data_IF_960391589140
#
_entry.id   IF_960391589140
#
_cell.length_a   1.000
_cell.length_b   1.000
_cell.length_c   1.000
_cell.angle_alpha   90.00
_cell.angle_beta   90.00
_cell.angle_gamma   90.00
#
_symmetry.space_group_name_H-M   'P 1'
#
loop_
_entity.id
_entity.type
_entity.pdbx_description
1 polymer ?
#
# COMPACT_ATOMS: atom_id res chain seq x y z
N UNK A 1 -36.77 6.65 -24.88
CA UNK A 1 -35.84 7.09 -25.57
C UNK A 1 -34.41 7.15 -23.93
N UNK A 2 -34.50 5.90 -23.76
CA UNK A 2 -33.88 5.79 -22.49
C UNK A 2 -32.14 6.11 -22.97
N UNK A 3 -31.96 6.59 -22.17
CA UNK A 3 -30.40 6.98 -21.95
C UNK A 3 -29.45 5.49 -21.17
N UNK A 4 -28.82 4.52 -22.21
CA UNK A 4 -28.50 3.46 -21.46
C UNK A 4 -26.73 3.82 -21.48
N UNK A 5 -26.25 4.37 -20.26
CA UNK A 5 -25.25 3.87 -19.31
C UNK A 5 -24.74 2.52 -19.98
N UNK A 6 -23.33 2.47 -20.29
CA UNK A 6 -22.12 1.58 -20.60
C UNK A 6 -21.29 1.55 -19.71
N UNK A 7 -20.66 0.84 -18.68
CA UNK A 7 -19.33 1.00 -17.90
C UNK A 7 -18.50 0.23 -18.56
N UNK A 8 -17.42 -0.02 -18.47
CA UNK A 8 -16.27 -1.09 -18.57
C UNK A 8 -15.57 -1.17 -16.83
N UNK A 9 -15.94 -2.27 -16.15
CA UNK A 9 -15.28 -2.48 -15.05
C UNK A 9 -14.49 -3.66 -15.58
N UNK A 10 -13.04 -3.77 -15.42
CA UNK A 10 -11.84 -4.82 -15.92
C UNK A 10 -12.12 -5.54 -14.74
N UNK A 11 -13.38 -6.70 -14.76
CA UNK A 11 -13.34 -8.11 -14.33
C UNK A 11 -14.10 -8.96 -14.93
N UNK A 12 -13.35 -9.99 -15.90
CA UNK A 12 -13.96 -10.82 -16.39
C UNK A 12 -14.71 -10.36 -17.38
N UNK A 13 -14.94 -11.23 -18.79
CA UNK A 13 -15.49 -10.43 -20.52
C UNK A 13 -17.11 -10.76 -20.17
N UNK A 14 -17.97 -10.39 -19.32
CA UNK A 14 -19.25 -9.90 -19.16
C UNK A 14 -19.79 -8.70 -19.28
N UNK A 15 -20.22 -8.33 -20.13
CA UNK A 15 -21.04 -7.13 -19.88
C UNK A 15 -22.19 -6.86 -19.00
N UNK A 16 -22.15 -5.87 -17.88
CA UNK A 16 -23.23 -5.59 -16.64
C UNK A 16 -23.78 -4.36 -16.95
N UNK A 17 -25.18 -4.11 -17.27
CA UNK A 17 -26.03 -3.32 -17.37
C UNK A 17 -25.80 -1.97 -15.84
N UNK A 18 -26.12 -0.97 -16.25
CA UNK A 18 -26.20 0.09 -14.54
C UNK A 18 -27.35 0.64 -15.41
N UNK A 19 -28.55 0.82 -14.55
CA UNK A 19 -29.71 1.43 -14.12
C UNK A 19 -29.15 3.03 -14.12
N UNK A 20 -29.78 4.09 -14.42
CA UNK A 20 -29.69 5.70 -13.47
C UNK A 20 -28.53 6.46 -13.84
N UNK A 21 -29.15 7.19 -15.06
CA UNK A 21 -29.32 8.58 -15.86
C UNK A 21 -29.73 8.48 -16.97
N UNK A 22 -30.79 9.03 -17.10
CA UNK A 22 -31.77 8.85 -18.39
C UNK A 22 -31.98 10.67 -18.84
N UNK A 23 -31.30 11.39 -19.33
CA UNK A 23 -31.70 12.45 -19.61
C UNK A 23 -31.70 12.70 -20.78
N UNK A 24 -33.16 12.82 -21.18
CA UNK A 24 -34.16 13.04 -22.55
C UNK A 24 -34.05 14.24 -23.25
N UNK A 25 -33.35 14.53 -24.46
CA UNK A 25 -32.96 16.00 -25.04
C UNK A 25 -34.03 16.24 -25.44
N UNK A 26 -35.34 15.19 -26.09
CA UNK A 26 -36.21 15.72 -26.31
C UNK A 26 -37.68 15.83 -26.41
N UNK A 27 -37.64 15.60 -25.00
CA UNK A 27 -39.09 15.27 -24.03
C UNK A 27 -38.94 17.04 -23.11
N UNK A 28 -39.51 17.81 -23.12
CA UNK A 28 -39.43 19.24 -22.80
C UNK A 28 -39.02 19.18 -21.13
N UNK A 29 -37.41 19.44 -20.89
CA UNK A 29 -36.78 20.06 -19.75
C UNK A 29 -38.31 20.53 -18.28
N UNK A 30 -39.32 20.94 -19.12
CA UNK A 30 -40.22 21.58 -18.26
C UNK A 30 -41.03 20.72 -17.38
N UNK A 31 -41.12 19.25 -17.34
CA UNK A 31 -41.66 18.52 -16.82
C UNK A 31 -40.56 18.09 -15.64
N UNK A 32 -39.05 17.82 -15.34
CA UNK A 32 -37.85 17.81 -14.83
C UNK A 32 -37.83 19.21 -13.88
N UNK A 33 -37.95 20.26 -14.13
CA UNK A 33 -38.16 21.70 -13.84
C UNK A 33 -39.27 21.38 -12.71
N UNK A 34 -40.31 21.11 -13.37
CA UNK A 34 -41.70 21.36 -12.29
C UNK A 34 -41.19 21.05 -10.75
N UNK A 35 -40.27 19.78 -10.64
CA UNK A 35 -40.13 19.51 -8.66
C UNK A 35 -38.84 19.91 -8.32
N UNK A 36 -38.09 20.83 -8.70
CA UNK A 36 -36.66 21.15 -8.72
C UNK A 36 -36.77 22.57 -7.11
N UNK A 37 -36.31 22.58 -6.72
CA UNK A 37 -35.84 23.61 -5.80
C UNK A 37 -36.13 25.09 -6.76
N UNK A 38 -36.29 26.62 -6.41
CA UNK A 38 -36.48 27.59 -7.38
C UNK A 38 -34.85 27.95 -7.11
N UNK A 39 -34.51 28.01 -6.37
CA UNK A 39 -32.89 28.64 -6.45
C UNK A 39 -31.67 27.61 -7.22
N UNK A 40 -32.26 26.46 -7.59
CA UNK A 40 -31.99 25.86 -7.98
C UNK A 40 -31.78 25.82 -9.69
N UNK A 41 -33.49 25.85 -10.04
CA UNK A 41 -34.07 25.94 -11.11
C UNK A 41 -33.36 27.13 -11.99
N UNK A 42 -32.96 27.99 -11.57
CA UNK A 42 -32.24 29.24 -12.19
C UNK A 42 -30.72 28.96 -12.40
N UNK A 43 -29.96 28.05 -11.56
CA UNK A 43 -28.69 27.78 -12.27
C UNK A 43 -28.58 26.79 -13.01
N UNK A 44 -29.25 25.53 -12.93
CA UNK A 44 -29.96 24.50 -13.86
C UNK A 44 -30.53 24.93 -15.64
N UNK A 45 -31.32 25.70 -15.42
CA UNK A 45 -31.59 26.54 -16.48
C UNK A 45 -30.58 27.06 -17.24
N UNK A 46 -29.85 27.77 -16.69
CA UNK A 46 -28.28 28.54 -17.26
C UNK A 46 -27.72 27.70 -17.92
N UNK A 47 -27.25 26.46 -16.90
CA UNK A 47 -26.61 25.09 -17.39
C UNK A 47 -26.86 24.57 -18.67
N UNK A 48 -28.31 24.05 -18.87
CA UNK A 48 -29.01 23.92 -19.98
C UNK A 48 -28.95 24.16 -20.80
N UNK A 49 -29.34 25.99 -20.99
CA UNK A 49 -29.34 26.31 -22.03
C UNK A 49 -27.28 26.54 -22.68
N UNK A 50 -26.92 26.86 -22.01
CA UNK A 50 -25.03 26.64 -22.40
C UNK A 50 -24.77 25.17 -22.53
N UNK A 51 -25.64 24.37 -22.63
CA UNK A 51 -25.36 22.63 -23.44
C UNK A 51 -26.12 22.29 -24.19
N UNK A 52 -26.67 23.27 -24.74
CA UNK A 52 -27.85 23.33 -26.07
C UNK A 52 -27.55 23.08 -27.21
N UNK A 53 -26.24 23.77 -27.57
CA UNK A 53 -25.22 23.59 -28.72
C UNK A 53 -24.78 22.59 -29.03
N UNK A 54 -24.17 21.02 -27.70
CA UNK A 54 -24.62 19.45 -28.06
C UNK A 54 -25.48 18.82 -28.74
N UNK A 55 -27.01 19.89 -28.98
CA UNK A 55 -27.96 18.91 -29.58
C UNK A 55 -27.62 19.43 -31.63
N UNK A 56 -26.66 20.54 -31.51
CA UNK A 56 -26.42 20.85 -32.86
C UNK A 56 -25.28 19.70 -33.38
N UNK A 57 -24.82 19.27 -32.80
CA UNK A 57 -23.45 18.05 -32.83
C UNK A 57 -24.09 16.70 -33.83
N UNK A 58 -23.32 16.61 -34.88
CA UNK A 58 -24.08 15.87 -35.90
C UNK A 58 -24.18 14.49 -35.44
N UNK A 59 -23.30 13.39 -34.10
CA UNK A 59 -23.92 12.21 -33.37
C UNK A 59 -24.97 12.38 -32.60
N UNK A 60 -25.33 13.79 -31.98
CA UNK A 60 -26.40 13.90 -31.13
C UNK A 60 -27.42 13.86 -31.47
N UNK A 61 -27.68 15.12 -32.43
CA UNK A 61 -28.81 15.54 -33.26
C UNK A 61 -29.63 14.15 -33.99
N UNK A 62 -28.83 13.16 -34.46
CA UNK A 62 -29.33 12.26 -35.12
C UNK A 62 -30.91 11.46 -33.87
N UNK A 63 -30.32 11.64 -32.62
CA UNK A 63 -30.91 10.86 -31.36
C UNK A 63 -30.41 9.55 -31.56
N UNK A 64 -29.19 9.00 -32.13
CA UNK A 64 -28.55 7.57 -31.63
C UNK A 64 -27.61 7.93 -30.44
N UNK A 65 -27.25 7.08 -30.07
CA UNK A 65 -26.51 6.82 -28.69
C UNK A 65 -24.81 7.68 -29.00
N UNK A 66 -24.40 8.01 -28.28
CA UNK A 66 -23.12 8.32 -28.96
C UNK A 66 -22.05 8.11 -27.36
N UNK A 67 -21.45 7.69 -27.77
CA UNK A 67 -20.35 6.93 -26.71
C UNK A 67 -19.51 8.43 -26.17
N UNK A 68 -19.41 8.58 -24.74
CA UNK A 68 -18.79 9.39 -24.50
C UNK A 68 -18.25 8.78 -22.92
N UNK A 69 -16.30 9.58 -22.84
CA UNK A 69 -16.33 9.33 -21.68
C UNK A 69 -16.19 10.60 -21.10
N UNK A 70 -16.91 9.89 -19.75
CA UNK A 70 -16.84 11.01 -18.39
C UNK A 70 -15.53 11.35 -18.01
N UNK A 71 -15.44 12.52 -17.77
CA UNK A 71 -14.38 13.17 -17.49
C UNK A 71 -13.40 13.10 -15.94
N UNK A 72 -14.12 12.65 -15.02
CA UNK A 72 -14.49 12.97 -14.20
C UNK A 72 -14.22 10.94 -13.67
N UNK A 73 -14.40 10.15 -14.49
CA UNK A 73 -14.44 8.84 -14.60
C UNK A 73 -12.73 8.18 -15.02
N UNK A 74 -12.74 9.16 -16.17
CA UNK A 74 -11.64 9.00 -17.16
C UNK A 74 -10.52 9.09 -15.91
N UNK A 75 -10.42 10.33 -15.48
CA UNK A 75 -9.48 10.86 -14.68
C UNK A 75 -9.53 9.82 -13.64
N UNK A 76 -10.08 9.59 -12.84
CA UNK A 76 -10.23 7.75 -12.17
C UNK A 76 -9.32 6.95 -12.12
N UNK A 77 -10.14 6.91 -13.71
CA UNK A 77 -9.32 5.19 -14.16
C UNK A 77 -7.76 5.55 -14.32
N UNK A 78 -7.10 7.14 -14.69
CA UNK A 78 -5.99 7.55 -15.10
C UNK A 78 -5.56 7.66 -13.93
N UNK A 79 -5.78 8.01 -12.78
CA UNK A 79 -5.24 8.53 -11.76
C UNK A 79 -4.35 7.06 -11.20
N UNK A 80 -3.05 7.53 -11.18
CA UNK A 80 -2.17 6.50 -10.63
C UNK A 80 -2.60 6.14 -9.45
N UNK A 81 -2.71 4.52 -9.59
CA UNK A 81 -3.56 3.52 -8.14
C UNK A 81 -1.86 3.61 -7.45
N UNK A 82 -1.65 4.99 -6.74
CA UNK A 82 -0.26 5.21 -6.02
C UNK A 82 -1.04 4.04 -4.97
N UNK A 83 0.00 2.95 -4.92
CA UNK A 83 -0.56 1.73 -4.26
C UNK A 83 -0.05 2.05 -2.71
N UNK A 84 -0.95 2.44 -1.96
CA UNK A 84 -0.23 2.81 -0.63
C UNK A 84 0.80 1.79 -0.08
N UNK A 85 1.66 2.05 0.61
CA UNK A 85 2.35 1.38 1.04
C UNK A 85 2.06 0.78 2.12
N UNK A 86 1.66 -0.61 1.67
CA UNK A 86 1.38 -1.70 3.37
C UNK A 86 2.81 -1.55 4.20
N UNK A 87 1.97 -1.91 5.75
CA UNK A 87 3.32 -2.42 6.62
C UNK A 87 4.19 -0.64 6.48
N UNK A 88 3.28 0.15 6.55
CA UNK A 88 3.98 1.77 6.78
C UNK A 88 4.77 1.60 8.52
N UNK A 89 4.11 1.44 9.37
CA UNK A 89 4.08 1.12 10.40
C UNK A 89 5.73 0.65 10.28
N UNK A 90 5.98 -0.86 9.82
CA UNK A 90 7.62 -1.26 10.00
C UNK A 90 8.48 -0.53 9.19
N UNK A 91 8.14 0.04 7.94
CA UNK A 91 8.66 0.64 6.73
C UNK A 91 9.78 2.14 7.51
N UNK A 92 9.11 2.34 8.31
CA UNK A 92 9.16 3.87 9.28
C UNK A 92 10.25 3.51 10.65
N UNK A 93 10.24 2.29 10.54
CA UNK A 93 11.29 1.91 12.29
C UNK A 93 11.98 1.38 11.70
N UNK A 94 12.22 0.41 10.44
CA UNK A 94 13.46 0.11 10.10
C UNK A 94 14.68 1.12 9.62
N UNK A 95 14.28 2.23 9.77
CA UNK A 95 15.44 2.85 9.44
C UNK A 95 14.94 4.70 8.88
N UNK A 96 15.73 5.27 8.40
CA UNK A 96 15.48 6.75 8.18
C UNK A 96 16.20 7.43 6.74
N UNK A 97 15.61 8.08 6.00
CA UNK A 97 16.17 8.80 5.17
C UNK A 97 16.71 10.24 5.20
N UNK A 98 17.96 9.84 6.24
CA UNK A 98 18.45 11.32 6.75
C UNK A 98 20.03 10.81 6.26
N UNK A 99 20.98 11.23 5.59
CA UNK A 99 22.05 10.67 4.59
C UNK A 99 22.87 10.93 5.63
N UNK A 100 23.09 11.38 6.55
CA UNK A 100 24.38 11.81 8.02
C UNK A 100 23.80 10.35 8.79
N UNK A 101 23.02 10.00 9.04
CA UNK A 101 22.19 9.26 10.21
C UNK A 101 22.77 7.49 9.91
N UNK A 102 23.39 6.59 10.69
CA UNK A 102 23.81 5.63 11.23
C UNK A 102 22.46 4.33 10.24
N UNK A 103 21.52 5.04 10.68
CA UNK A 103 20.10 4.55 10.22
C UNK A 103 19.89 4.47 8.71
N UNK A 104 20.77 5.36 7.78
CA UNK A 104 20.38 5.48 6.56
C UNK A 104 20.66 4.75 5.74
N UNK A 105 19.48 3.89 4.86
CA UNK A 105 19.38 2.82 4.29
C UNK A 105 18.88 2.62 3.03
N UNK A 106 18.88 3.92 2.03
CA UNK A 106 19.40 3.89 1.28
C UNK A 106 20.42 3.76 -0.02
N UNK A 107 21.44 2.92 0.66
CA UNK A 107 22.42 2.40 0.56
C UNK A 107 22.82 1.31 1.15
N UNK A 108 23.76 0.40 0.30
CA UNK A 108 24.22 -1.14 0.85
C UNK A 108 24.46 -0.67 2.37
N UNK A 109 24.22 -1.68 3.46
CA UNK A 109 24.76 -1.57 4.60
C UNK A 109 24.75 -2.96 5.44
N UNK A 110 25.72 -3.13 6.41
CA UNK A 110 25.24 -4.33 7.22
C UNK A 110 24.99 -4.70 8.40
N UNK A 111 23.81 -5.01 9.32
CA UNK A 111 23.49 -4.98 10.29
C UNK A 111 24.05 -4.84 11.21
N UNK A 112 25.38 -5.96 11.24
CA UNK A 112 26.31 -5.58 12.20
C UNK A 112 26.57 -7.23 13.03
N UNK A 113 25.77 -8.42 12.50
CA UNK A 113 25.65 -9.29 13.26
C UNK A 113 26.55 -10.35 12.10
N UNK A 114 26.52 -11.80 12.67
CA UNK A 114 27.43 -13.21 11.86
C UNK A 114 26.42 -13.79 10.58
N UNK A 115 25.01 -13.41 11.22
CA UNK A 115 23.58 -14.05 10.55
C UNK A 115 23.37 -12.83 9.26
N UNK A 116 23.15 -11.38 9.25
CA UNK A 116 23.04 -11.09 8.14
C UNK A 116 24.00 -10.69 7.64
N UNK A 117 23.56 -10.41 6.40
CA UNK A 117 23.99 -10.48 5.04
C UNK A 117 23.73 -8.97 4.74
N UNK A 118 24.64 -8.55 2.95
CA UNK A 118 24.73 -7.56 2.68
C UNK A 118 22.85 -6.65 2.69
N UNK A 119 22.78 -5.93 3.52
CA UNK A 119 20.89 -5.19 3.63
C UNK A 119 21.12 -3.83 2.52
N UNK A 120 19.89 -3.96 1.79
CA UNK A 120 19.54 -2.95 1.13
C UNK A 120 18.04 -2.02 1.43
N UNK A 121 17.70 -0.63 1.40
CA UNK A 121 16.34 -0.16 2.03
C UNK A 121 16.19 -0.70 3.24
N UNK A 122 14.93 -0.72 3.38
CA UNK A 122 14.13 -1.37 5.17
C UNK A 122 13.91 -2.33 5.17
N UNK A 123 15.21 -3.23 5.21
CA UNK A 123 15.18 -5.10 5.44
C UNK A 123 15.40 -5.78 4.45
N UNK A 124 15.90 -5.45 3.27
CA UNK A 124 16.18 -6.37 1.97
C UNK A 124 17.29 -6.99 2.82
N UNK A 125 17.74 -8.06 3.17
CA UNK A 125 19.01 -8.68 3.30
C UNK A 125 19.47 -9.73 2.81
N UNK A 126 19.91 -9.71 1.79
CA UNK A 126 20.99 -10.67 0.84
C UNK A 126 21.98 -11.61 0.64
N UNK A 127 21.93 -12.60 2.24
CA UNK A 127 22.97 -13.10 2.94
C UNK A 127 21.86 -14.58 2.65
N UNK A 128 20.81 -14.77 2.76
CA UNK A 128 20.03 -16.23 2.40
C UNK A 128 19.66 -16.20 0.51
N UNK A 129 19.47 -15.31 -0.21
CA UNK A 129 18.79 -15.16 -1.64
C UNK A 129 20.50 -15.14 -2.76
N UNK A 130 19.85 -15.92 -3.48
CA UNK A 130 20.79 -16.23 -5.20
C UNK A 130 20.91 -14.62 -5.19
N UNK A 131 22.12 -14.63 -6.34
CA UNK A 131 22.41 -13.56 -7.36
C UNK A 131 21.39 -13.58 -8.49
N UNK A 132 20.27 -14.09 -9.08
CA UNK A 132 19.31 -14.38 -9.71
C UNK A 132 18.30 -13.54 -9.37
N UNK A 133 17.75 -13.82 -7.77
CA UNK A 133 16.75 -13.62 -6.94
C UNK A 133 17.24 -12.10 -6.77
N UNK A 134 18.45 -11.97 -6.32
CA UNK A 134 18.21 -10.36 -6.00
C UNK A 134 18.39 -9.49 -7.19
N UNK A 135 18.98 -10.06 -8.05
CA UNK A 135 19.06 -8.59 -9.59
C UNK A 135 17.46 -8.62 -10.09
N UNK A 136 16.63 -9.49 -10.16
CA UNK A 136 15.43 -9.73 -10.14
C UNK A 136 14.27 -8.30 -9.28
N UNK A 137 14.68 -8.83 -8.35
CA UNK A 137 14.33 -7.95 -7.35
C UNK A 137 14.47 -6.06 -7.42
N UNK A 138 16.03 -5.70 -8.05
CA UNK A 138 15.98 -4.99 -8.23
C UNK A 138 15.31 -4.27 -9.27
N UNK A 139 15.40 -5.29 -10.02
CA UNK A 139 14.83 -4.95 -11.62
C UNK A 139 13.51 -4.50 -11.38
N UNK A 140 12.88 -5.43 -10.85
CA UNK A 140 11.62 -5.15 -10.30
C UNK A 140 11.05 -4.12 -9.31
N UNK A 141 12.03 -3.52 -8.57
CA UNK A 141 11.80 -2.09 -7.94
C UNK A 141 12.54 -0.75 -8.90
N UNK A 142 12.92 -0.93 -9.95
CA UNK A 142 12.95 -0.27 -11.10
C UNK A 142 14.33 0.42 -10.74
N UNK A 143 15.40 -0.58 -9.98
CA UNK A 143 16.66 0.07 -9.91
C UNK A 143 17.56 -0.56 -11.36
N UNK A 144 18.24 0.52 -11.81
CA UNK A 144 19.23 0.70 -13.30
C UNK A 144 20.04 -0.78 -13.27
N UNK A 145 20.04 -1.20 -14.28
CA UNK A 145 20.47 -2.47 -14.83
C UNK A 145 22.05 -2.89 -13.89
N UNK A 146 22.61 -1.82 -14.50
CA UNK A 146 24.05 -1.99 -14.00
C UNK A 146 24.35 -1.77 -12.36
N UNK A 147 23.64 -0.75 -11.72
CA UNK A 147 23.40 -0.98 -10.52
C UNK A 147 23.11 -2.41 -9.44
N UNK A 148 21.78 -3.00 -10.56
CA UNK A 148 21.22 -4.29 -10.04
C UNK A 148 22.65 -5.49 -10.16
N UNK A 149 23.40 -5.34 -11.33
CA UNK A 149 24.30 -6.36 -11.25
C UNK A 149 25.28 -5.87 -10.79
N UNK A 150 25.72 -5.10 -9.85
CA UNK A 150 26.65 -4.78 -8.65
C UNK A 150 26.06 -5.05 -7.59
N UNK A 151 24.78 -5.23 -7.22
CA UNK A 151 24.26 -5.65 -6.21
C UNK A 151 24.17 -6.73 -5.98
N UNK A 152 23.77 -7.70 -7.06
CA UNK A 152 23.27 -8.90 -6.50
C UNK A 152 24.93 -9.68 -6.22
N UNK A 153 26.05 -9.14 -7.02
CA UNK A 153 27.35 -9.95 -6.61
C UNK A 153 27.62 -10.35 -5.27
N UNK A 154 26.82 -9.36 -3.93
CA UNK A 154 26.65 -9.78 -2.43
C UNK A 154 25.98 -11.09 -2.12
N UNK A 155 25.46 -11.72 -3.22
CA UNK A 155 24.57 -12.85 -2.83
C UNK A 155 25.51 -13.87 -1.72
N UNK A 156 24.64 -14.09 -0.84
CA UNK A 156 25.13 -15.20 0.27
C UNK A 156 25.96 -14.90 0.71
N UNK A 157 26.64 -14.02 0.73
CA UNK A 157 27.40 -13.08 2.12
C UNK A 157 26.64 -12.51 3.35
N UNK A 158 27.23 -13.03 4.62
CA UNK A 158 27.13 -12.69 5.60
C UNK A 158 28.22 -12.61 6.72
N UNK A 159 28.07 -11.61 7.80
CA UNK A 159 29.06 -11.41 8.64
C UNK A 159 30.28 -10.47 8.45
N UNK A 160 31.96 -10.78 8.24
CA UNK A 160 32.59 -10.30 7.82
C UNK A 160 32.22 -10.37 6.44
N UNK A 161 32.33 -11.36 5.46
CA UNK A 161 31.91 -10.97 3.76
C UNK A 161 31.20 -10.37 3.21
N UNK A 162 29.95 -9.88 4.45
CA UNK A 162 28.92 -8.80 3.83
C UNK A 162 29.07 -7.06 4.55
N UNK A 163 30.19 -7.31 5.65
CA UNK A 163 30.53 -6.19 5.88
C UNK A 163 31.73 -5.62 5.01
N UNK A 164 32.81 -6.86 4.87
CA UNK A 164 33.92 -6.35 3.81
C UNK A 164 33.82 -5.93 2.46
N UNK A 165 32.32 -6.47 1.77
CA UNK A 165 31.60 -6.22 0.57
C UNK A 165 30.89 -4.85 0.82
N UNK A 166 30.23 -4.26 1.81
CA UNK A 166 29.46 -2.87 2.10
C UNK A 166 31.00 -1.78 1.91
N UNK A 167 31.91 -2.49 3.17
CA UNK A 167 33.05 -1.27 3.01
C UNK A 167 33.51 -0.59 1.55
N UNK A 168 33.71 -1.91 0.68
CA UNK A 168 34.30 -1.55 -0.58
C UNK A 168 33.89 -1.44 -1.53
N UNK A 169 32.11 -1.33 -1.92
CA UNK A 169 31.34 -1.49 -3.07
C UNK A 169 30.69 0.08 -2.92
N UNK A 170 30.52 -0.21 -1.55
CA UNK A 170 29.00 1.15 -1.27
C UNK A 170 28.71 2.51 -1.53
N UNK A 171 29.80 2.90 -2.11
CA UNK A 171 30.25 4.04 -2.79
C UNK A 171 30.34 3.82 -4.57
N UNK A 172 30.65 2.81 -4.80
CA UNK A 172 30.10 2.88 -6.12
C UNK A 172 29.11 2.16 -6.94
N UNK A 173 28.63 1.20 -5.86
CA UNK A 173 27.10 1.15 -6.22
C UNK A 173 25.92 2.11 -6.02
N UNK A 174 26.26 3.14 -5.02
CA UNK A 174 25.77 4.57 -4.85
C UNK A 174 24.18 4.12 -4.52
N UNK A 175 23.31 5.29 -4.24
CA UNK A 175 21.98 5.01 -3.61
C UNK A 175 21.19 5.04 -4.42
N UNK A 176 19.93 4.26 -4.10
CA UNK A 176 18.55 3.90 -4.82
C UNK A 176 17.68 5.42 -4.16
N UNK A 177 16.56 5.40 -5.23
CA UNK A 177 15.34 6.24 -4.48
C UNK A 177 14.39 5.92 -3.68
N UNK A 178 13.71 7.12 -2.92
CA UNK A 178 13.06 6.53 -1.98
C UNK A 178 11.95 5.61 -2.69
N UNK A 179 11.41 5.51 -3.73
CA UNK A 179 10.58 4.74 -4.89
C UNK A 179 10.99 3.69 -4.75
N UNK A 180 12.42 3.12 -5.00
CA UNK A 180 12.95 1.98 -5.25
C UNK A 180 13.05 1.55 -4.25
N UNK A 181 13.74 2.08 -2.73
CA UNK A 181 13.34 1.62 -1.40
C UNK A 181 12.13 1.01 -0.80
N UNK A 182 10.87 1.65 -1.57
CA UNK A 182 9.57 1.40 -1.07
C UNK A 182 9.49 0.14 -1.75
N UNK A 183 9.57 -0.11 -3.31
CA UNK A 183 9.05 -1.24 -3.59
C UNK A 183 9.79 -2.57 -3.49
N UNK A 184 11.35 -2.09 -3.02
CA UNK A 184 11.94 -3.11 -2.38
C UNK A 184 11.30 -4.15 -1.24
N UNK A 185 11.45 -2.63 -0.57
CA UNK A 185 10.26 -3.45 1.25
C UNK A 185 8.51 -4.30 0.44
N UNK A 186 8.15 -3.83 -0.16
CA UNK A 186 7.01 -4.09 -0.88
C UNK A 186 7.20 -6.04 -1.43
N UNK A 187 8.29 -6.07 -1.92
CA UNK A 187 9.08 -7.51 -2.25
C UNK A 187 8.82 -8.33 -0.80
N UNK A 188 9.53 -7.69 0.46
CA UNK A 188 8.94 -9.20 1.41
C UNK A 188 8.41 -8.86 2.50
N UNK A 189 7.46 -7.89 2.29
CA UNK A 189 6.83 -7.61 3.49
C UNK A 189 5.65 -8.84 3.78
N UNK A 190 5.11 -9.07 2.34
CA UNK A 190 3.69 -10.16 2.35
C UNK A 190 4.14 -11.48 3.12
N UNK A 191 5.32 -12.17 3.09
CA UNK A 191 5.77 -12.85 3.95
C UNK A 191 6.13 -13.36 5.64
N UNK A 192 5.45 -11.95 6.05
CA UNK A 192 5.83 -11.15 7.20
C UNK A 192 4.38 -10.93 7.58
N UNK A 193 3.41 -10.94 6.98
CA UNK A 193 1.88 -10.59 6.61
C UNK A 193 1.76 -12.34 6.79
N UNK A 194 1.78 -12.94 5.80
CA UNK A 194 1.68 -14.73 5.65
C UNK A 194 2.09 -15.37 7.50
N UNK A 195 3.19 -15.46 7.54
CA UNK A 195 4.18 -15.52 8.74
C UNK A 195 3.03 -15.04 10.23
N UNK A 196 2.78 -14.07 10.24
CA UNK A 196 1.54 -13.42 11.22
C UNK A 196 0.64 -14.11 11.12
N UNK A 197 -0.15 -14.08 9.81
CA UNK A 197 -1.22 -14.77 10.20
C UNK A 197 -1.35 -16.14 10.61
N UNK A 198 -0.19 -16.83 10.16
CA UNK A 198 -0.09 -18.36 11.24
C UNK A 198 0.24 -18.16 12.01
N UNK A 199 1.25 -17.46 13.18
CA UNK A 199 1.17 -17.35 14.25
C UNK A 199 0.15 -16.73 14.93
N UNK A 200 -0.95 -15.82 14.58
CA UNK A 200 -2.01 -15.57 15.21
C UNK A 200 -2.69 -16.34 15.13
N UNK A 201 -3.45 -17.35 13.91
CA UNK A 201 -4.05 -18.58 14.14
C UNK A 201 -3.02 -19.70 15.00
N UNK A 202 -2.23 -20.14 14.96
CA UNK A 202 -1.36 -20.65 16.06
C UNK A 202 -1.29 -19.97 17.74
N UNK A 203 -1.62 -18.78 17.90
CA UNK A 203 -1.58 -18.74 18.85
C UNK A 203 -3.20 -17.88 20.02
N UNK A 204 -3.86 -17.90 18.60
CA UNK A 204 -5.35 -17.73 19.20
C UNK A 204 -6.13 -19.12 19.04
N UNK A 205 -5.77 -19.94 18.28
CA UNK A 205 -6.66 -21.20 18.98
C UNK A 205 -7.45 -21.50 20.23
N UNK A 206 -8.63 -21.91 20.09
CA UNK A 206 -9.32 -21.94 20.84
C UNK A 206 -9.70 -21.13 22.18
N UNK A 207 -9.12 -19.49 21.74
CA UNK A 207 -9.57 -18.76 22.73
C UNK A 207 -10.82 -17.56 21.79
N UNK A 208 -11.64 -17.94 23.09
CA UNK A 208 -12.97 -16.76 22.96
C UNK A 208 -13.57 -16.16 22.41
N UNK A 209 -12.56 -15.29 23.25
CA UNK A 209 -12.80 -13.63 23.08
C UNK A 209 -11.95 -13.67 21.19
N UNK A 210 -11.18 -14.14 20.95
CA UNK A 210 -10.57 -13.85 20.07
C UNK A 210 -10.89 -13.50 18.62
N UNK A 211 -10.82 -12.83 17.59
CA UNK A 211 -11.51 -12.52 16.62
C UNK A 211 -10.80 -13.17 15.49
N UNK A 212 -11.46 -13.12 14.33
CA UNK A 212 -10.85 -13.31 12.78
C UNK A 212 -10.09 -12.43 12.72
N UNK A 213 -8.34 -13.11 12.05
CA UNK A 213 -7.56 -12.04 11.16
C UNK A 213 -8.16 -11.14 10.43
N UNK A 214 -9.22 -11.37 9.40
CA UNK A 214 -9.62 -10.52 8.61
C UNK A 214 -10.51 -9.36 9.11
N UNK A 215 -11.36 -9.70 10.23
CA UNK A 215 -12.02 -8.83 10.95
C UNK A 215 -11.38 -7.85 11.91
N UNK A 216 -9.92 -7.89 12.07
CA UNK A 216 -9.10 -7.40 13.24
C UNK A 216 -9.01 -5.89 12.50
N UNK A 217 -8.85 -4.31 12.97
CA UNK A 217 -8.69 -3.29 12.52
C UNK A 217 -7.37 -3.45 12.18
N UNK A 218 -7.30 -2.49 10.81
CA UNK A 218 -5.88 -2.73 9.98
C UNK A 218 -4.57 -2.00 10.98
N UNK A 219 -5.01 -1.12 11.46
CA UNK A 219 -3.72 -0.74 12.49
C UNK A 219 -3.29 -1.84 13.40
N UNK A 220 -4.28 -2.53 14.11
CA UNK A 220 -3.97 -3.68 14.61
C UNK A 220 -3.04 -4.75 13.95
N UNK A 221 -3.65 -5.17 13.01
CA UNK A 221 -2.95 -6.36 11.96
C UNK A 221 -1.56 -6.01 11.91
N UNK A 222 -1.25 -4.58 11.40
CA UNK A 222 -0.06 -3.66 11.27
C UNK A 222 1.05 -4.05 12.63
N UNK A 223 0.99 -3.54 13.57
CA UNK A 223 1.24 -3.89 14.66
C UNK A 223 1.72 -5.18 15.29
N UNK A 224 0.79 -6.04 14.89
CA UNK A 224 0.99 -7.72 14.83
C UNK A 224 2.16 -8.41 13.82
N UNK A 225 1.70 -7.67 12.61
CA UNK A 225 2.61 -7.75 11.67
C UNK A 225 4.60 -7.07 12.12
N UNK A 226 4.58 -6.12 12.64
CA UNK A 226 5.50 -5.24 13.32
C UNK A 226 6.48 -5.86 14.46
N UNK A 227 5.40 -6.86 15.37
CA UNK A 227 6.09 -7.65 16.08
C UNK A 227 7.01 -8.80 15.31
N UNK A 228 6.21 -9.70 14.40
CA UNK A 228 6.55 -10.42 13.88
C UNK A 228 8.28 -9.92 13.42
N UNK A 229 7.73 -9.01 12.52
CA UNK A 229 9.15 -8.69 11.38
C UNK A 229 10.68 -8.60 12.69
N UNK A 230 10.23 -7.76 13.66
CA UNK A 230 11.17 -7.55 15.14
C UNK A 230 11.27 -9.02 15.69
N UNK A 231 10.79 -10.07 15.39
CA UNK A 231 11.13 -11.69 16.04
C UNK A 231 10.17 -11.64 16.79
N UNK A 232 9.62 -11.49 17.48
CA UNK A 232 8.18 -12.18 18.27
C UNK A 232 7.74 -12.32 18.17
N UNK A 233 8.11 -14.33 17.67
CA UNK A 233 7.38 -15.57 17.23
C UNK A 233 7.21 -16.47 17.97
N UNK A 234 7.93 -16.48 19.47
CA UNK A 234 8.26 -17.47 20.50
C UNK A 234 7.14 -18.01 21.10
N UNK A 235 6.45 -16.70 21.35
CA UNK A 235 5.34 -16.86 22.75
C UNK A 235 3.89 -16.29 22.22
N UNK A 236 2.31 -16.56 22.75
CA UNK A 236 1.50 -15.66 22.60
C UNK A 236 0.90 -14.79 23.18
N UNK A 237 1.74 -14.07 24.17
CA UNK A 237 1.58 -12.83 24.64
C UNK A 237 1.67 -11.49 23.58
N UNK A 238 2.09 -11.51 22.18
CA UNK A 238 2.00 -10.72 21.52
C UNK A 238 0.54 -10.77 20.20
N UNK A 239 0.29 -11.94 20.12
CA UNK A 239 -0.74 -12.07 19.35
C UNK A 239 -2.24 -12.05 20.42
N UNK A 240 -1.93 -12.88 21.49
CA UNK A 240 -3.35 -12.69 22.50
C UNK A 240 -3.36 -11.21 22.48
N UNK A 241 -2.72 -10.68 22.81
CA UNK A 241 -2.75 -8.78 22.90
C UNK A 241 -3.83 -7.82 21.98
N UNK A 242 -3.37 -8.43 20.82
CA UNK A 242 -4.52 -8.05 19.47
C UNK A 242 -5.78 -8.61 19.21
N UNK A 243 -5.70 -10.07 19.82
CA UNK A 243 -6.97 -10.59 19.52
C UNK A 243 -8.09 -10.41 19.74
N UNK A 244 -8.57 -9.20 20.81
CA UNK A 244 -9.97 -8.89 20.90
C UNK A 244 -10.23 -7.91 20.12
N UNK A 245 -9.31 -7.13 19.27
CA UNK A 245 -9.74 -6.26 18.47
C UNK A 245 -9.43 -4.98 19.10
N UNK A 246 -8.83 -5.01 20.42
CA UNK A 246 -8.85 -3.84 21.16
C UNK A 246 -7.67 -3.19 20.78
N UNK A 247 -7.29 -1.72 20.64
CA UNK A 247 -6.28 -0.92 20.55
C UNK A 247 -5.75 -0.47 21.91
N UNK A 248 -6.90 -0.28 22.86
CA UNK A 248 -6.36 -0.11 24.21
C UNK A 248 -5.38 -1.46 25.06
N UNK A 249 -6.25 -2.48 24.62
CA UNK A 249 -5.29 -3.09 25.45
C UNK A 249 -3.97 -3.55 24.96
N UNK A 250 -3.81 -3.44 23.19
CA UNK A 250 -2.46 -3.75 22.56
C UNK A 250 -1.73 -2.40 23.31
N UNK A 251 -1.92 -1.04 23.66
CA UNK A 251 -1.14 -0.22 23.96
C UNK A 251 -0.83 -0.60 25.36
N UNK A 252 -1.87 -1.24 25.92
CA UNK A 252 -1.26 -1.69 27.62
C UNK A 252 -0.71 -2.90 27.37
N UNK A 253 -0.75 -3.85 26.71
CA UNK A 253 0.58 -4.65 26.50
C UNK A 253 1.89 -4.28 26.12
N UNK A 254 1.73 -2.98 24.91
CA UNK A 254 3.27 -2.54 24.67
C UNK A 254 3.81 -1.49 25.53
N UNK A 255 3.15 -0.55 26.18
CA UNK A 255 3.55 -0.13 27.05
C UNK A 255 4.02 -0.36 28.71
N UNK A 256 3.19 -2.08 28.88
CA UNK A 256 3.24 -2.32 30.29
C UNK A 256 4.15 -3.66 30.55
N UNK A 257 4.84 -4.43 29.05
CA UNK A 257 5.73 -5.53 28.90
C UNK A 257 6.89 -4.93 28.24
N UNK A 258 7.62 -4.61 29.71
CA UNK A 258 9.55 -4.29 29.88
C UNK A 258 9.87 -4.67 28.30
N UNK A 259 10.31 -5.94 27.64
CA UNK A 259 10.59 -6.74 26.88
C UNK A 259 9.84 -6.16 25.25
N UNK A 260 8.95 -5.31 25.09
CA UNK A 260 8.03 -4.70 24.04
C UNK A 260 8.49 -3.32 24.35
N UNK A 261 8.41 -2.12 25.34
CA UNK A 261 8.27 -1.30 25.75
C UNK A 261 9.77 -1.14 25.43
N UNK A 262 11.32 -1.74 25.38
CA UNK A 262 11.86 -0.57 25.39
C UNK A 262 12.08 -0.36 23.95
N UNK A 263 11.14 -1.13 22.64
CA UNK A 263 11.82 -0.71 21.48
C UNK A 263 10.65 0.49 20.93
N UNK A 264 9.94 0.57 22.07
CA UNK A 264 8.74 1.57 21.64
C UNK A 264 9.64 3.08 21.41
N UNK A 265 10.21 3.29 21.36
CA UNK A 265 11.14 5.19 21.21
C UNK A 265 11.14 4.69 19.79
N UNK A 266 11.44 3.42 18.97
CA UNK A 266 12.10 3.27 17.66
C UNK A 266 10.69 2.87 16.19
N UNK A 267 10.02 2.28 17.21
CA UNK A 267 8.80 1.67 16.62
C UNK A 267 7.52 2.59 16.77
N UNK A 268 7.14 3.29 17.50
CA UNK A 268 5.86 3.97 17.23
C UNK A 268 4.92 3.75 17.25
N UNK A 269 4.50 2.18 17.88
CA UNK A 269 3.12 1.47 17.58
C UNK A 269 2.03 1.68 18.15
N UNK A 270 2.60 2.70 19.60
CA UNK A 270 1.68 3.28 20.70
C UNK A 270 0.74 4.68 19.69
N UNK A 271 2.09 5.34 19.48
CA UNK A 271 1.82 6.54 18.22
C UNK A 271 0.63 6.18 17.11
N UNK A 272 1.44 4.89 16.66
CA UNK A 272 0.45 4.56 15.20
C UNK A 272 -1.13 3.47 15.85
N UNK A 273 -1.08 3.41 16.66
CA UNK A 273 -2.70 2.57 17.11
C UNK A 273 -3.41 3.97 17.88
N UNK A 274 -2.95 4.92 18.33
CA UNK A 274 -3.72 6.47 18.29
C UNK A 274 -4.04 7.10 17.61
N UNK A 275 -3.37 7.19 15.96
CA UNK A 275 -3.51 7.95 14.83
C UNK A 275 -3.07 8.84 14.55
N UNK A 276 -1.85 8.89 15.80
CA UNK A 276 -0.81 10.33 15.62
C UNK A 276 0.18 9.82 14.58
#
# INVERSE_FOLDING_TARGET
MVYRLAYMKKSGNRLSRCPDFVLHYKLRWTDYLKHMDVLLLGYVRRWFDKMEWMSQVPPFDKGIPVWHMHPVKFLDAIKSQVKTLEGKLTYNAEGNDISSSVYYSRVIHWPGNDLSGVTLGRGYDMGERSERDIYNDMIASGIPNDQAVKISKCAGFKGVAARDYVNIHKKDIGEITLQQQELLFSIIYPKYVERTIANYKKWTDGVSSAKQWESLDTTIQEVLVDFVYQGFTKGPKPMLAGSNDSKQELIDYIQNTPAISQYEPGRHRVAYLEGR
#
